data_IF_295673457758
#
_entry.id   IF_295673457758
#
_cell.length_a   1.000
_cell.length_b   1.000
_cell.length_c   1.000
_cell.angle_alpha   90.00
_cell.angle_beta   90.00
_cell.angle_gamma   90.00
#
_symmetry.space_group_name_H-M   'P 1'
#
loop_
_entity.id
_entity.type
_entity.pdbx_description
1 polymer ?
#
# COMPACT_ATOMS: atom_id res chain seq x y z
N UNK A 1 3.31 36.05 31.27
CA UNK A 1 2.13 37.00 31.10
C UNK A 1 1.16 37.53 31.90
N UNK A 2 1.44 39.49 31.27
CA UNK A 2 0.84 40.39 32.35
C UNK A 2 -0.68 39.81 33.08
N UNK A 3 -0.60 39.81 34.01
CA UNK A 3 -2.29 39.41 35.00
C UNK A 3 -3.08 40.64 34.51
N UNK A 4 -4.21 39.94 33.79
CA UNK A 4 -5.55 41.00 33.38
C UNK A 4 -6.07 41.44 34.92
N UNK A 5 -6.57 42.90 34.60
CA UNK A 5 -7.12 43.99 35.56
C UNK A 5 -7.97 42.71 36.19
N UNK A 6 -8.66 43.18 37.53
CA UNK A 6 -9.40 42.52 37.64
C UNK A 6 -11.03 42.56 37.30
N UNK A 7 -11.23 43.72 36.81
CA UNK A 7 -12.12 44.11 35.76
C UNK A 7 -12.83 42.68 34.88
N UNK A 8 -11.60 42.06 34.38
CA UNK A 8 -11.74 41.56 33.27
C UNK A 8 -11.10 39.88 33.26
N UNK A 9 -11.09 39.56 34.37
CA UNK A 9 -10.61 38.29 35.20
C UNK A 9 -11.04 37.22 33.93
N UNK A 10 -12.54 37.21 34.22
CA UNK A 10 -13.86 36.63 33.90
C UNK A 10 -14.58 36.62 32.07
N UNK A 11 -13.34 37.12 31.39
CA UNK A 11 -13.60 37.72 29.91
C UNK A 11 -12.08 36.64 29.24
N UNK A 12 -12.60 36.27 28.36
CA UNK A 12 -11.87 35.52 27.26
C UNK A 12 -10.20 35.94 26.80
N UNK A 13 -9.16 35.91 26.87
CA UNK A 13 -7.87 36.02 26.27
C UNK A 13 -8.31 37.11 24.96
N UNK A 14 -7.71 39.02 25.42
CA UNK A 14 -7.68 39.82 24.40
C UNK A 14 -9.09 40.57 24.88
N UNK A 15 -10.05 40.10 25.09
CA UNK A 15 -11.33 40.78 25.43
C UNK A 15 -11.68 41.67 26.68
N UNK A 16 -11.90 42.86 26.74
CA UNK A 16 -12.04 43.88 27.36
C UNK A 16 -13.81 44.24 27.76
N UNK A 17 -13.45 44.73 29.14
CA UNK A 17 -14.78 45.87 29.22
C UNK A 17 -14.43 47.08 29.55
N UNK A 18 -14.97 47.81 29.18
CA UNK A 18 -15.34 49.26 29.15
C UNK A 18 -16.76 49.64 30.20
N UNK A 19 -16.39 50.51 31.35
CA UNK A 19 -17.06 50.93 32.17
C UNK A 19 -17.47 52.73 31.90
N UNK A 20 -18.60 53.11 31.35
CA UNK A 20 -18.81 54.48 31.58
C UNK A 20 -19.91 54.63 32.26
N UNK A 21 -19.57 55.72 33.16
CA UNK A 21 -21.27 56.25 33.60
C UNK A 21 -21.15 57.55 33.23
N UNK A 22 -22.68 57.32 33.08
CA UNK A 22 -23.66 58.57 32.39
C UNK A 22 -23.72 59.73 33.78
N UNK A 23 -23.94 60.65 33.13
CA UNK A 23 -24.25 61.98 33.77
C UNK A 23 -25.35 61.58 34.96
N UNK A 24 -26.09 61.06 34.81
CA UNK A 24 -27.37 60.48 35.82
C UNK A 24 -26.75 59.14 36.69
N UNK A 25 -25.66 58.71 36.73
CA UNK A 25 -25.00 57.14 37.51
C UNK A 25 -25.61 56.34 36.34
N UNK A 26 -26.35 56.03 35.67
CA UNK A 26 -26.43 54.90 34.72
C UNK A 26 -24.98 54.68 34.35
N UNK A 27 -24.94 53.14 34.50
CA UNK A 27 -23.56 52.36 34.01
C UNK A 27 -23.78 51.66 32.87
N UNK A 28 -22.79 52.28 31.72
CA UNK A 28 -23.17 51.15 30.50
C UNK A 28 -21.97 50.84 30.46
N UNK A 29 -21.55 48.94 30.07
CA UNK A 29 -20.89 48.43 29.91
C UNK A 29 -21.00 47.99 28.16
N UNK A 30 -19.49 48.15 27.95
CA UNK A 30 -19.20 47.61 26.18
C UNK A 30 -17.98 47.07 26.25
N UNK A 31 -18.13 45.81 25.52
CA UNK A 31 -17.17 44.89 25.13
C UNK A 31 -16.11 45.01 23.83
N UNK A 32 -14.64 44.84 24.03
CA UNK A 32 -13.42 45.43 22.80
C UNK A 32 -12.79 44.14 22.42
N UNK A 33 -12.52 43.75 21.68
CA UNK A 33 -11.56 42.69 21.43
C UNK A 33 -10.01 43.56 20.78
N UNK A 34 -9.65 43.13 21.66
CA UNK A 34 -7.88 43.97 21.98
C UNK A 34 -7.04 42.78 21.02
N UNK A 35 -7.31 43.36 19.71
CA UNK A 35 -6.15 42.41 18.54
C UNK A 35 -5.14 44.01 18.13
N UNK A 36 -4.41 43.27 16.81
CA UNK A 36 -3.27 43.61 16.48
C UNK A 36 -3.47 43.97 15.01
N UNK A 37 -3.45 44.99 14.18
CA UNK A 37 -3.39 45.25 13.14
C UNK A 37 -1.97 44.24 12.72
N UNK A 38 -1.93 44.49 10.51
CA UNK A 38 -1.01 43.63 10.18
C UNK A 38 0.51 44.76 10.56
N UNK A 39 0.38 46.09 10.58
CA UNK A 39 1.88 46.74 11.40
C UNK A 39 2.14 46.60 13.11
N UNK A 40 1.03 45.48 13.88
CA UNK A 40 1.44 45.18 15.40
C UNK A 40 0.79 46.37 15.85
N UNK A 41 0.03 47.13 15.61
CA UNK A 41 -0.45 48.05 16.61
C UNK A 41 -1.83 47.98 17.42
N UNK A 42 -2.49 47.92 18.40
CA UNK A 42 -3.65 47.82 19.24
C UNK A 42 -4.12 48.25 18.57
N UNK A 43 -5.69 47.66 17.71
CA UNK A 43 -6.92 48.33 17.56
C UNK A 43 -7.75 47.42 18.20
N UNK A 44 -8.77 48.58 19.17
CA UNK A 44 -9.77 48.11 19.45
C UNK A 44 -10.78 47.32 18.79
N UNK A 45 -11.53 46.59 18.59
CA UNK A 45 -12.84 46.61 17.91
C UNK A 45 -14.03 46.55 18.79
N UNK A 46 -14.90 46.99 18.84
CA UNK A 46 -16.22 47.07 19.55
C UNK A 46 -17.03 45.53 19.23
N UNK A 47 -17.77 44.99 19.77
CA UNK A 47 -17.95 43.56 20.09
C UNK A 47 -19.78 43.94 20.53
N UNK A 48 -20.09 44.98 21.26
CA UNK A 48 -21.16 45.32 21.94
C UNK A 48 -21.32 45.74 22.74
N UNK A 49 -22.68 45.48 24.08
CA UNK A 49 -22.84 45.94 25.22
C UNK A 49 -23.48 44.71 25.70
N UNK A 50 -24.12 43.45 24.84
CA UNK A 50 -24.44 42.24 25.40
C UNK A 50 -22.80 41.56 25.15
N UNK A 51 -22.71 40.30 26.13
CA UNK A 51 -21.93 39.83 26.85
C UNK A 51 -21.54 38.45 26.14
N UNK A 52 -22.93 37.70 25.67
CA UNK A 52 -23.22 36.31 24.97
C UNK A 52 -22.72 37.07 23.62
N UNK A 53 -23.41 37.75 23.21
CA UNK A 53 -22.93 38.05 21.71
C UNK A 53 -21.43 39.02 21.28
N UNK A 54 -20.96 39.42 22.34
CA UNK A 54 -19.87 39.53 22.04
C UNK A 54 -18.55 38.54 22.40
N UNK A 55 -19.16 37.62 23.32
CA UNK A 55 -18.14 36.34 23.29
C UNK A 55 -18.14 35.74 21.68
N UNK A 56 -19.22 35.09 21.25
CA UNK A 56 -19.06 35.04 19.71
C UNK A 56 -18.26 35.65 18.91
N UNK A 57 -18.52 36.88 18.53
CA UNK A 57 -17.94 38.11 17.86
C UNK A 57 -16.23 37.87 18.13
N UNK A 58 -16.17 38.10 19.63
CA UNK A 58 -14.31 37.54 19.76
C UNK A 58 -14.19 36.33 19.14
N UNK A 59 -14.99 35.12 19.73
CA UNK A 59 -14.23 33.98 19.21
C UNK A 59 -14.29 33.82 17.36
N UNK A 60 -15.11 34.85 16.75
CA UNK A 60 -14.84 34.85 15.27
C UNK A 60 -13.67 35.84 14.99
N UNK A 61 -13.28 36.57 16.20
CA UNK A 61 -11.89 37.51 15.47
C UNK A 61 -10.55 36.58 16.07
N UNK A 62 -10.78 35.73 17.10
CA UNK A 62 -9.38 34.96 17.61
C UNK A 62 -9.14 33.74 16.97
N UNK A 63 -10.33 33.71 16.09
CA UNK A 63 -9.91 31.96 15.45
C UNK A 63 -8.86 32.70 14.21
N UNK A 64 -7.56 31.86 14.55
CA UNK A 64 -6.74 31.45 13.61
C UNK A 64 -6.96 31.20 12.62
N UNK A 65 -7.76 30.36 11.98
CA UNK A 65 -8.22 29.82 10.80
C UNK A 65 -9.77 29.52 10.78
N UNK A 66 -10.55 29.61 9.95
CA UNK A 66 -12.42 29.45 9.79
C UNK A 66 -11.59 27.51 9.65
N UNK A 67 -12.76 26.58 10.33
CA UNK A 67 -12.53 25.57 10.49
C UNK A 67 -12.80 24.55 8.70
N UNK A 68 -11.96 24.04 8.64
CA UNK A 68 -12.32 23.54 7.51
C UNK A 68 -13.76 23.05 7.01
N UNK A 69 -14.25 23.21 5.66
CA UNK A 69 -15.71 23.10 4.76
C UNK A 69 -15.63 21.12 5.23
N UNK A 70 -16.41 21.04 6.09
CA UNK A 70 -16.35 19.60 6.76
C UNK A 70 -17.15 18.68 5.58
N UNK A 71 -18.23 19.49 4.48
CA UNK A 71 -18.97 18.89 3.43
C UNK A 71 -18.34 18.99 2.04
N UNK A 72 -17.13 18.84 2.47
CA UNK A 72 -16.19 19.16 1.02
C UNK A 72 -15.21 17.53 1.45
N UNK A 73 -14.94 17.00 0.10
CA UNK A 73 -14.00 15.84 0.19
C UNK A 73 -13.09 15.55 0.58
N UNK A 74 -12.15 17.21 0.56
CA UNK A 74 -10.61 17.24 1.23
C UNK A 74 -10.75 17.03 2.83
N UNK A 75 -12.08 17.34 3.71
CA UNK A 75 -11.77 17.14 5.05
C UNK A 75 -12.39 15.48 5.09
N UNK A 76 -12.56 14.70 4.06
CA UNK A 76 -13.09 13.62 3.64
C UNK A 76 -11.76 12.82 3.69
N UNK A 77 -10.57 13.02 2.85
CA UNK A 77 -9.36 12.65 2.58
C UNK A 77 -8.54 12.82 4.11
N UNK A 78 -8.17 14.26 4.71
CA UNK A 78 -7.55 14.91 5.36
C UNK A 78 -7.64 13.71 6.47
N UNK A 79 -8.74 13.56 7.13
CA UNK A 79 -9.29 12.32 8.26
C UNK A 79 -9.27 11.19 8.02
N UNK A 80 -9.18 10.67 6.50
CA UNK A 80 -9.32 9.22 6.08
C UNK A 80 -7.51 9.09 6.35
N UNK A 81 -6.67 9.97 5.77
CA UNK A 81 -5.09 9.60 5.83
C UNK A 81 -4.85 9.59 7.25
N UNK A 82 -5.57 10.62 8.17
CA UNK A 82 -4.78 10.31 9.63
C UNK A 82 -5.51 9.33 10.46
N UNK A 83 -7.13 8.37 10.36
CA UNK A 83 -7.65 7.77 10.81
C UNK A 83 -7.32 6.36 10.35
N UNK A 84 -7.56 6.29 9.19
CA UNK A 84 -7.83 4.89 8.40
C UNK A 84 -6.46 4.67 8.04
N UNK A 85 -5.47 5.39 7.23
CA UNK A 85 -4.59 4.76 6.54
C UNK A 85 -3.33 3.80 7.63
N UNK A 86 -2.99 4.74 8.93
CA UNK A 86 -2.15 3.90 9.72
C UNK A 86 -2.22 3.11 10.43
N UNK A 87 -3.73 2.30 10.25
CA UNK A 87 -4.38 0.72 10.86
C UNK A 87 -3.58 -0.05 9.16
N UNK A 88 -3.25 0.59 8.37
CA UNK A 88 -3.12 -0.87 6.78
C UNK A 88 -2.05 -1.19 6.96
N UNK A 89 -1.60 -2.01 6.35
CA UNK A 89 0.09 -2.46 6.35
C UNK A 89 0.92 -1.32 5.47
N UNK A 90 2.16 -1.27 6.18
CA UNK A 90 3.01 0.34 5.39
C UNK A 90 3.17 -0.34 3.74
N UNK A 91 2.77 -1.12 3.02
CA UNK A 91 2.54 -0.54 1.69
C UNK A 91 1.49 -0.97 1.12
N UNK A 92 0.29 -1.05 2.06
CA UNK A 92 -0.84 -0.67 1.68
C UNK A 92 -1.04 1.07 2.03
N UNK A 93 -0.16 1.43 3.04
CA UNK A 93 -0.14 3.01 3.36
C UNK A 93 0.01 4.09 2.28
N UNK A 94 1.32 3.35 1.78
CA UNK A 94 2.31 4.12 0.75
C UNK A 94 1.48 4.19 -0.65
N UNK A 95 0.76 3.02 -0.70
CA UNK A 95 -0.06 2.87 -2.21
C UNK A 95 -1.30 3.85 -1.95
N UNK A 96 -1.89 3.75 -0.82
CA UNK A 96 -3.31 4.53 -0.28
C UNK A 96 -2.87 6.01 -0.65
N UNK A 97 -1.75 6.45 -0.37
CA UNK A 97 -1.34 8.11 -0.57
C UNK A 97 -1.12 8.02 -1.69
N UNK A 98 -0.75 7.62 -2.96
CA UNK A 98 -0.27 8.00 -4.28
C UNK A 98 -2.07 8.15 -4.80
N UNK A 99 -2.78 6.90 -4.42
CA UNK A 99 -4.35 7.00 -4.94
C UNK A 99 -4.93 8.25 -4.24
N UNK A 100 -4.55 9.18 -3.01
CA UNK A 100 -5.59 9.95 -2.61
C UNK A 100 -4.78 11.33 -3.01
N UNK A 101 -3.47 11.39 -3.64
CA UNK A 101 -2.53 12.08 -3.89
C UNK A 101 -3.19 12.75 -5.56
N UNK A 102 -3.75 11.39 -6.43
CA UNK A 102 -4.56 11.34 -7.81
C UNK A 102 -6.15 11.89 -7.44
N UNK A 103 -7.32 11.40 -6.35
CA UNK A 103 -8.17 11.89 -6.04
C UNK A 103 -8.28 13.12 -5.38
N UNK A 104 -7.58 13.84 -4.56
CA UNK A 104 -7.41 14.69 -4.78
C UNK A 104 -7.45 16.22 -6.18
N UNK A 105 -6.40 16.17 -6.36
CA UNK A 105 -6.48 16.64 -8.04
C UNK A 105 -8.08 16.51 -8.50
N UNK A 106 -8.76 16.17 -8.63
CA UNK A 106 -10.51 15.55 -9.22
C UNK A 106 -11.20 15.76 -8.55
N UNK A 107 -11.33 15.80 -6.91
CA UNK A 107 -12.22 15.47 -5.98
C UNK A 107 -12.07 16.49 -5.26
N UNK A 108 -10.69 17.42 -4.80
CA UNK A 108 -10.51 17.43 -3.14
C UNK A 108 -11.76 19.21 -2.80
N UNK A 109 -12.45 19.73 -3.78
CA UNK A 109 -13.00 20.83 -3.89
C UNK A 109 -14.36 20.56 -4.11
N UNK A 110 -14.75 19.46 -4.54
CA UNK A 110 -16.26 18.84 -4.50
C UNK A 110 -17.02 18.64 -3.00
N UNK A 111 -17.86 19.38 -2.99
CA UNK A 111 -19.08 19.07 -1.91
C UNK A 111 -19.55 17.08 -2.08
N UNK A 112 -19.28 16.71 -0.69
CA UNK A 112 -19.62 15.35 -0.46
C UNK A 112 -20.13 15.24 -1.61
N UNK A 113 -21.44 15.82 -0.85
CA UNK A 113 -22.85 15.47 -1.84
C UNK A 113 -23.15 15.44 -3.63
N UNK A 114 -22.02 16.28 -3.82
CA UNK A 114 -22.63 16.45 -5.92
C UNK A 114 -21.71 15.78 -6.08
N UNK A 115 -21.29 14.06 -5.91
CA UNK A 115 -20.50 13.42 -6.26
C UNK A 115 -21.31 12.32 -6.89
N UNK A 116 -21.14 12.18 -8.04
CA UNK A 116 -22.55 11.05 -8.56
C UNK A 116 -21.62 9.97 -9.22
N UNK A 117 -22.53 9.18 -9.51
CA UNK A 117 -21.63 7.63 -10.54
C UNK A 117 -21.57 8.31 -11.84
N UNK A 118 -21.83 9.33 -12.13
CA UNK A 118 -21.47 9.74 -13.72
C UNK A 118 -20.35 10.74 -13.32
N UNK A 119 -20.04 11.07 -12.66
CA UNK A 119 -17.84 12.11 -12.43
C UNK A 119 -17.38 10.74 -12.01
N UNK A 120 -17.46 10.10 -11.37
CA UNK A 120 -16.92 8.46 -10.86
C UNK A 120 -16.28 7.99 -12.27
N UNK A 121 -17.36 7.83 -13.41
CA UNK A 121 -17.05 7.29 -14.75
C UNK A 121 -16.02 7.92 -15.57
N UNK A 122 -16.49 9.56 -15.50
CA UNK A 122 -16.04 10.23 -16.31
C UNK A 122 -14.47 10.73 -15.73
N UNK A 123 -13.80 10.34 -14.13
CA UNK A 123 -12.67 10.07 -13.69
C UNK A 123 -12.23 8.60 -14.33
N UNK A 124 -12.74 7.91 -13.99
CA UNK A 124 -12.54 6.25 -14.67
C UNK A 124 -11.42 7.06 -16.24
N UNK A 125 -12.56 7.05 -16.94
CA UNK A 125 -11.82 7.49 -18.67
C UNK A 125 -11.13 8.31 -19.00
N UNK A 126 -11.22 9.49 -18.06
CA UNK A 126 -9.81 10.08 -18.06
C UNK A 126 -8.56 10.14 -17.70
N UNK A 127 -8.94 8.90 -17.10
CA UNK A 127 -7.38 8.32 -16.26
C UNK A 127 -6.50 7.35 -17.63
N UNK A 128 -5.12 7.60 -17.84
CA UNK A 128 -4.79 6.86 -18.80
C UNK A 128 -4.44 5.84 -18.29
N UNK A 129 -3.93 5.42 -17.14
CA UNK A 129 -3.67 5.31 -16.30
C UNK A 129 -4.43 3.85 -15.76
N UNK A 130 -5.15 2.57 -16.50
CA UNK A 130 -6.63 1.84 -16.39
C UNK A 130 -6.78 1.32 -15.18
N UNK A 131 -5.62 0.54 -14.72
CA UNK A 131 -5.65 -0.28 -14.00
C UNK A 131 -5.55 0.93 -12.36
N UNK A 132 -4.91 1.77 -12.62
CA UNK A 132 -4.38 2.97 -11.19
C UNK A 132 -6.31 3.35 -11.52
N UNK A 133 -7.00 3.81 -12.01
CA UNK A 133 -8.21 4.37 -11.85
C UNK A 133 -9.10 3.21 -11.57
N UNK A 134 -8.79 1.96 -11.61
CA UNK A 134 -9.89 1.12 -10.89
C UNK A 134 -9.31 1.43 -9.29
N UNK A 135 -8.02 1.33 -8.96
CA UNK A 135 -7.30 0.96 -7.73
C UNK A 135 -8.02 2.33 -6.94
N UNK A 136 -7.62 3.49 -7.40
CA UNK A 136 -8.23 4.84 -6.99
C UNK A 136 -9.54 5.44 -6.84
N UNK A 137 -10.56 4.47 -7.59
CA UNK A 137 -11.91 4.80 -7.26
C UNK A 137 -12.56 3.50 -6.41
N UNK A 138 -11.50 2.52 -6.05
CA UNK A 138 -12.21 1.49 -5.17
C UNK A 138 -11.70 2.10 -3.79
N UNK A 139 -10.20 3.17 -3.81
CA UNK A 139 -10.19 3.76 -2.08
C UNK A 139 -11.10 5.12 -1.97
N UNK A 140 -11.35 5.36 -3.23
CA UNK A 140 -13.01 6.46 -3.14
C UNK A 140 -14.04 6.09 -2.61
N UNK A 141 -14.33 4.47 -3.02
CA UNK A 141 -14.99 4.18 -2.69
C UNK A 141 -15.25 3.98 -0.93
N UNK A 142 -14.09 3.40 -0.74
CA UNK A 142 -13.93 3.43 0.37
C UNK A 142 -14.18 4.20 1.83
N UNK A 143 -13.50 5.59 1.25
CA UNK A 143 -13.53 6.46 1.57
C UNK A 143 -14.87 7.18 1.77
N UNK A 144 -15.92 7.07 0.85
CA UNK A 144 -17.07 7.11 0.50
C UNK A 144 -18.00 6.72 1.80
N UNK A 145 -17.44 5.13 1.99
CA UNK A 145 -18.52 4.44 2.89
C UNK A 145 -17.87 4.60 4.64
N UNK A 146 -16.64 5.37 5.03
CA UNK A 146 -15.82 5.73 5.91
C UNK A 146 -16.75 7.13 6.16
N UNK A 147 -16.79 8.09 4.88
CA UNK A 147 -17.55 9.78 5.09
C UNK A 147 -19.09 9.23 5.69
N UNK A 148 -19.54 7.84 5.36
CA UNK A 148 -21.10 7.67 5.77
C UNK A 148 -21.12 7.55 7.57
N UNK A 149 -19.86 6.53 8.14
CA UNK A 149 -19.98 6.18 8.91
C UNK A 149 -19.20 7.32 10.14
N UNK A 150 -18.88 8.41 9.97
CA UNK A 150 -18.55 9.53 10.46
C UNK A 150 -19.62 10.66 10.37
N UNK A 151 -20.78 10.14 9.71
CA UNK A 151 -22.00 10.98 9.59
C UNK A 151 -21.80 12.04 8.45
N UNK A 152 -20.65 12.46 7.91
CA UNK A 152 -21.00 13.35 6.87
C UNK A 152 -21.76 12.90 5.67
N UNK A 153 -22.45 12.44 5.49
CA UNK A 153 -23.73 12.66 4.29
C UNK A 153 -24.18 11.03 4.25
N UNK A 154 -25.18 11.10 4.11
CA UNK A 154 -26.37 10.06 3.88
C UNK A 154 -26.74 9.62 3.19
N UNK A 155 -25.48 9.70 1.43
CA UNK A 155 -25.98 9.55 0.47
C UNK A 155 -25.61 8.19 0.01
N UNK A 156 -25.87 7.64 -0.80
CA UNK A 156 -25.61 5.96 -1.65
C UNK A 156 -24.02 6.25 -2.23
N UNK A 157 -23.37 5.59 -1.68
CA UNK A 157 -21.86 5.51 -2.37
C UNK A 157 -21.96 6.08 -3.97
N UNK A 158 -21.53 6.46 -4.70
CA UNK A 158 -21.37 7.02 -5.67
C UNK A 158 -20.59 6.08 -6.83
N UNK A 159 -19.47 5.07 -5.91
CA UNK A 159 -18.37 4.55 -6.76
C UNK A 159 -19.48 3.08 -6.83
N UNK A 160 -20.47 3.05 -6.11
CA UNK A 160 -21.32 1.39 -6.06
C UNK A 160 -21.89 1.29 -7.55
N UNK A 161 -22.05 0.58 -8.39
CA UNK A 161 -22.24 0.07 -9.71
C UNK A 161 -21.55 1.14 -10.67
N UNK A 162 -20.76 1.69 -10.63
CA UNK A 162 -19.43 1.93 -12.10
C UNK A 162 -18.48 1.10 -12.11
N UNK A 163 -19.22 0.30 -13.59
CA UNK A 163 -17.76 -0.74 -13.97
C UNK A 163 -16.53 -0.21 -14.03
N UNK A 164 -16.08 -1.14 -13.84
CA UNK A 164 -14.46 -1.00 -13.44
C UNK A 164 -13.65 -1.20 -15.08
N UNK A 165 -12.48 -0.86 -15.50
CA UNK A 165 -11.64 -0.93 -16.30
C UNK A 165 -11.62 -2.52 -16.83
N UNK A 166 -11.79 -2.77 -17.92
CA UNK A 166 -10.82 -4.84 -17.82
C UNK A 166 -9.43 -4.68 -17.48
N UNK A 167 -8.94 -5.54 -16.66
CA UNK A 167 -7.79 -5.33 -16.22
C UNK A 167 -7.38 -7.08 -17.01
N UNK A 168 -6.64 -7.06 -17.62
CA UNK A 168 -5.75 -8.54 -17.86
C UNK A 168 -4.53 -8.56 -17.68
N UNK A 169 -4.89 -10.29 -16.71
CA UNK A 169 -3.58 -11.04 -15.86
C UNK A 169 -2.52 -10.80 -17.06
N UNK A 170 -1.34 -10.48 -15.81
CA UNK A 170 -0.19 -10.98 -16.96
C UNK A 170 0.16 -12.62 -17.07
N UNK A 171 0.19 -12.66 -18.25
CA UNK A 171 0.09 -14.22 -19.20
C UNK A 171 1.79 -14.32 -19.59
N UNK A 172 2.62 -14.96 -18.96
CA UNK A 172 4.09 -15.39 -19.26
C UNK A 172 4.48 -16.27 -18.90
N UNK A 173 4.94 -17.39 -19.48
CA UNK A 173 5.16 -18.45 -19.02
C UNK A 173 6.65 -18.36 -18.99
N UNK A 174 7.80 -18.59 -17.80
CA UNK A 174 9.31 -19.39 -18.22
C UNK A 174 9.67 -20.27 -18.83
N UNK A 175 9.67 -20.60 -19.59
CA UNK A 175 10.08 -22.00 -20.28
C UNK A 175 11.68 -22.32 -20.00
N UNK A 176 11.96 -23.58 -19.81
CA UNK A 176 13.29 -23.88 -19.69
C UNK A 176 14.39 -22.75 -20.49
N UNK A 177 14.27 -22.26 -21.59
CA UNK A 177 15.35 -21.69 -22.37
C UNK A 177 15.37 -20.34 -21.25
N UNK A 178 14.42 -19.46 -21.06
CA UNK A 178 14.15 -18.56 -20.91
C UNK A 178 15.30 -18.65 -19.18
N UNK A 179 14.49 -19.60 -18.51
CA UNK A 179 14.98 -19.93 -16.81
C UNK A 179 16.30 -19.87 -17.49
N UNK A 180 17.19 -21.15 -17.94
CA UNK A 180 18.74 -21.35 -17.72
C UNK A 180 19.29 -20.06 -18.11
N UNK A 181 18.56 -19.74 -19.57
CA UNK A 181 19.69 -18.12 -19.90
C UNK A 181 19.55 -16.98 -18.58
N UNK A 182 18.84 -16.78 -17.89
CA UNK A 182 19.23 -16.08 -16.93
C UNK A 182 19.96 -16.59 -15.58
N UNK A 183 19.29 -17.85 -15.61
CA UNK A 183 20.39 -18.60 -14.43
C UNK A 183 21.71 -19.08 -14.47
N UNK A 184 22.14 -19.50 -15.65
CA UNK A 184 23.32 -18.85 -16.27
C UNK A 184 24.07 -17.85 -15.61
N UNK A 185 23.33 -16.35 -16.27
CA UNK A 185 24.24 -15.68 -15.37
C UNK A 185 23.94 -14.69 -14.23
N UNK A 186 23.13 -15.38 -13.82
CA UNK A 186 23.10 -14.92 -12.22
C UNK A 186 23.70 -15.49 -10.91
N UNK A 187 24.19 -14.42 -10.34
CA UNK A 187 24.57 -14.66 -8.94
C UNK A 187 24.51 -15.72 -8.00
N UNK A 188 25.24 -16.52 -7.38
CA UNK A 188 24.55 -17.65 -6.19
C UNK A 188 23.74 -17.40 -5.52
N UNK A 189 23.94 -16.31 -4.49
CA UNK A 189 22.56 -16.25 -4.04
C UNK A 189 21.28 -15.70 -4.88
N UNK A 190 21.21 -15.03 -5.88
CA UNK A 190 19.97 -14.75 -6.86
C UNK A 190 19.43 -16.26 -7.12
N UNK A 191 20.13 -17.33 -7.29
CA UNK A 191 19.80 -18.76 -7.94
C UNK A 191 19.23 -19.54 -6.43
N UNK A 192 19.88 -19.06 -5.46
CA UNK A 192 19.35 -19.84 -4.21
C UNK A 192 17.96 -19.19 -4.38
N UNK A 193 17.91 -18.17 -4.37
CA UNK A 193 16.40 -17.11 -4.09
C UNK A 193 15.47 -17.91 -5.15
N UNK A 194 16.00 -18.22 -6.60
CA UNK A 194 15.05 -18.75 -7.45
C UNK A 194 14.76 -20.53 -7.43
N UNK A 195 15.57 -21.21 -6.94
CA UNK A 195 15.57 -22.64 -6.58
C UNK A 195 14.40 -22.35 -5.68
N UNK A 196 14.59 -22.14 -4.51
CA UNK A 196 13.58 -21.53 -3.32
C UNK A 196 12.20 -21.26 -3.27
N UNK A 197 11.69 -20.02 -4.51
CA UNK A 197 10.80 -19.75 -4.65
C UNK A 197 9.97 -20.51 -5.77
N UNK A 198 10.79 -21.56 -6.79
CA UNK A 198 10.26 -22.58 -7.42
C UNK A 198 9.58 -23.73 -7.17
N UNK A 199 10.35 -24.48 -5.69
CA UNK A 199 10.20 -25.59 -5.01
C UNK A 199 9.32 -25.16 -4.06
N UNK A 200 9.00 -24.02 -3.77
CA UNK A 200 8.01 -23.66 -3.07
C UNK A 200 7.05 -22.79 -3.23
N UNK A 201 6.74 -22.29 -4.37
CA UNK A 201 6.21 -21.67 -4.72
C UNK A 201 5.56 -20.37 -4.10
N UNK A 202 6.63 -19.70 -3.58
CA UNK A 202 5.64 -18.76 -2.55
C UNK A 202 6.38 -17.48 -3.08
N UNK A 203 5.39 -16.50 -2.74
CA UNK A 203 6.02 -14.87 -3.09
C UNK A 203 7.32 -14.29 -2.83
N UNK A 204 7.68 -14.03 -4.06
CA UNK A 204 9.00 -12.76 -3.49
C UNK A 204 9.26 -12.51 -1.96
N UNK A 205 8.38 -12.06 -1.38
CA UNK A 205 7.99 -11.14 -0.09
C UNK A 205 8.52 -13.13 1.26
N UNK A 206 7.61 -13.75 0.56
CA UNK A 206 7.96 -14.60 1.74
C UNK A 206 9.30 -15.55 1.16
N UNK A 207 9.78 -15.57 0.45
CA UNK A 207 10.37 -16.38 0.44
C UNK A 207 12.12 -16.02 1.29
N UNK A 208 11.96 -14.22 0.95
CA UNK A 208 13.11 -13.38 2.00
C UNK A 208 12.75 -13.65 3.19
N UNK A 209 12.32 -14.46 3.59
CA UNK A 209 11.79 -14.39 4.65
C UNK A 209 12.13 -15.77 5.39
N UNK A 210 12.21 -17.09 4.79
CA UNK A 210 12.66 -17.88 5.03
C UNK A 210 14.00 -18.40 6.10
N UNK A 211 13.51 -18.91 7.11
CA UNK A 211 14.22 -19.02 8.13
C UNK A 211 14.91 -20.94 7.79
N UNK A 212 16.46 -20.71 8.48
CA UNK A 212 16.77 -22.28 9.11
C UNK A 212 15.75 -22.65 10.40
N UNK A 213 15.39 -22.18 11.20
CA UNK A 213 14.19 -22.35 11.98
C UNK A 213 13.22 -22.52 11.74
N UNK A 214 13.04 -21.80 10.49
CA UNK A 214 11.64 -22.72 10.03
C UNK A 214 11.44 -24.45 9.45
N UNK A 215 12.60 -25.14 9.56
CA UNK A 215 12.94 -26.31 9.68
C UNK A 215 12.39 -27.04 10.59
N UNK A 216 11.71 -28.13 10.52
CA UNK A 216 10.91 -28.60 11.84
C UNK A 216 10.38 -30.37 11.40
N UNK A 217 10.58 -30.96 12.10
CA UNK A 217 9.96 -32.18 12.22
C UNK A 217 9.88 -32.75 10.92
N UNK A 218 11.13 -32.91 9.58
CA UNK A 218 10.76 -32.94 8.20
C UNK A 218 9.56 -31.85 7.50
N UNK A 219 9.40 -31.11 8.00
CA UNK A 219 8.86 -30.00 7.38
C UNK A 219 9.76 -28.59 7.17
N UNK A 220 9.50 -28.00 5.94
CA UNK A 220 9.55 -26.44 6.08
C UNK A 220 8.39 -25.84 6.03
N UNK A 221 7.94 -24.82 7.42
CA UNK A 221 7.20 -24.34 7.81
C UNK A 221 7.20 -22.70 6.96
N UNK A 222 5.60 -22.44 6.61
CA UNK A 222 6.08 -21.47 5.71
C UNK A 222 4.89 -20.34 6.16
N UNK A 223 4.51 -19.25 6.50
CA UNK A 223 3.80 -18.27 7.24
C UNK A 223 3.60 -17.54 6.28
N UNK A 224 2.29 -16.90 5.11
CA UNK A 224 2.39 -16.12 4.00
C UNK A 224 2.10 -14.76 4.67
N UNK A 225 2.93 -13.90 4.50
CA UNK A 225 2.16 -12.57 4.86
C UNK A 225 1.03 -11.66 4.40
N UNK A 226 1.12 -11.92 3.29
CA UNK A 226 -0.60 -11.61 2.64
C UNK A 226 -1.62 -11.88 2.89
N UNK A 227 -1.83 -13.17 3.28
CA UNK A 227 -2.80 -13.94 3.43
C UNK A 227 -3.06 -14.84 5.10
N UNK A 228 -1.98 -14.44 5.38
CA UNK A 228 -2.13 -15.70 6.85
C UNK A 228 -1.57 -16.85 7.15
N UNK A 229 -1.47 -17.28 5.63
CA UNK A 229 -1.95 -18.71 5.58
C UNK A 229 -1.05 -19.58 6.08
N UNK A 230 -0.95 -20.83 6.53
CA UNK A 230 0.12 -21.52 7.15
C UNK A 230 0.30 -22.91 6.11
N UNK A 231 1.47 -22.74 5.75
CA UNK A 231 1.76 -24.46 5.26
C UNK A 231 2.77 -25.22 5.79
N UNK A 232 2.89 -26.24 5.68
CA UNK A 232 3.77 -27.23 5.86
C UNK A 232 4.37 -27.95 4.56
N UNK A 233 5.47 -27.90 4.18
CA UNK A 233 6.11 -28.57 3.34
C UNK A 233 6.92 -29.68 3.51
N UNK A 234 6.35 -30.85 3.39
CA UNK A 234 6.99 -31.98 3.19
C UNK A 234 8.91 -31.88 2.56
N UNK A 235 9.82 -32.48 3.22
CA UNK A 235 11.19 -32.83 3.06
C UNK A 235 11.54 -33.45 2.42
N UNK A 236 11.17 -34.79 2.72
CA UNK A 236 10.73 -36.07 2.66
C UNK A 236 9.83 -37.21 2.20
N UNK A 237 9.64 -37.67 1.58
CA UNK A 237 8.47 -38.39 1.02
C UNK A 237 8.60 -39.73 0.55
N UNK A 238 7.92 -40.47 1.20
CA UNK A 238 8.19 -42.61 1.68
C UNK A 238 9.42 -42.73 1.43
N UNK A 239 10.35 -41.91 2.43
CA UNK A 239 11.80 -42.06 2.65
C UNK A 239 12.62 -41.22 1.50
N UNK A 240 12.35 -40.91 0.46
CA UNK A 240 12.65 -40.17 -0.34
C UNK A 240 12.83 -38.88 -0.14
N UNK A 241 13.92 -38.46 -0.27
CA UNK A 241 14.30 -36.57 -0.14
C UNK A 241 13.26 -36.28 -1.36
N UNK A 242 12.86 -35.02 -1.19
CA UNK A 242 12.22 -33.72 -2.07
C UNK A 242 13.41 -33.13 -2.97
N UNK A 243 13.11 -32.26 -3.40
CA UNK A 243 14.24 -31.68 -4.20
C UNK A 243 14.03 -30.38 -3.32
N UNK A 244 13.58 -30.15 -2.87
CA UNK A 244 13.36 -28.90 -1.54
C UNK A 244 14.44 -29.27 -0.50
N UNK A 245 14.45 -30.31 -0.05
CA UNK A 245 15.24 -30.83 0.45
C UNK A 245 16.69 -31.33 0.13
N UNK A 246 17.05 -31.31 -0.55
CA UNK A 246 18.00 -31.51 -1.24
C UNK A 246 18.70 -30.10 -1.34
N UNK A 247 17.96 -29.12 -2.18
CA UNK A 247 18.09 -28.13 -1.99
C UNK A 247 18.66 -27.22 -0.63
N UNK A 248 18.33 -27.26 0.13
CA UNK A 248 18.08 -26.76 1.56
C UNK A 248 19.45 -27.21 2.13
N UNK A 249 19.92 -28.52 2.11
CA UNK A 249 20.59 -29.77 2.50
C UNK A 249 22.35 -28.68 1.54
N UNK A 250 22.22 -28.64 0.40
CA UNK A 250 23.80 -27.82 -0.54
C UNK A 250 23.28 -26.54 -0.07
N UNK A 251 22.25 -25.84 0.29
CA UNK A 251 22.94 -24.39 0.59
C UNK A 251 22.98 -24.29 1.89
N UNK A 252 22.75 -25.01 3.10
CA UNK A 252 23.37 -25.08 4.03
C UNK A 252 24.15 -25.56 4.27
N UNK A 253 25.29 -26.06 3.80
CA UNK A 253 26.64 -26.81 3.52
C UNK A 253 27.04 -25.62 2.84
N UNK A 254 26.63 -25.09 1.55
CA UNK A 254 27.92 -23.79 1.22
C UNK A 254 27.41 -22.73 2.49
N UNK A 255 26.60 -22.49 3.05
CA UNK A 255 26.49 -21.40 4.01
C UNK A 255 27.53 -21.64 4.87
N UNK A 256 27.57 -22.92 5.86
CA UNK A 256 28.71 -23.24 6.85
C UNK A 256 29.94 -22.97 6.29
N UNK A 257 30.69 -23.19 4.83
CA UNK A 257 31.72 -23.01 4.44
C UNK A 257 31.87 -21.62 4.48
N UNK A 258 31.06 -21.11 3.85
CA UNK A 258 30.80 -19.19 3.59
C UNK A 258 31.08 -18.46 5.28
N UNK A 259 30.97 -19.55 6.33
CA UNK A 259 30.84 -18.92 8.10
C UNK A 259 29.56 -17.89 7.57
N UNK A 260 28.49 -18.52 7.12
CA UNK A 260 27.17 -17.41 7.35
C UNK A 260 25.97 -17.79 8.88
N UNK A 261 26.60 -16.93 9.63
CA UNK A 261 25.92 -16.68 11.07
C UNK A 261 24.28 -17.08 11.08
N UNK A 262 23.66 -15.93 9.67
CA UNK A 262 22.56 -15.71 10.02
C UNK A 262 21.30 -16.90 9.79
N UNK A 263 20.01 -16.52 10.28
CA UNK A 263 19.28 -17.79 10.29
C UNK A 263 18.22 -17.94 8.91
N UNK A 264 18.21 -16.46 8.15
CA UNK A 264 17.47 -16.90 7.21
C UNK A 264 18.36 -17.56 6.01
N UNK A 265 17.40 -18.05 4.82
CA UNK A 265 18.17 -18.89 4.12
C UNK A 265 18.57 -18.41 2.54
N UNK A 266 18.15 -16.88 2.41
CA UNK A 266 18.35 -16.15 1.37
C UNK A 266 19.41 -15.02 1.61
N UNK A 267 20.78 -15.27 1.69
CA UNK A 267 21.36 -14.14 2.32
C UNK A 267 22.13 -13.50 1.25
N UNK A 268 22.69 -12.46 1.24
CA UNK A 268 23.92 -11.97 0.00
C UNK A 268 25.00 -12.60 0.33
N UNK A 269 26.25 -12.04 -1.03
CA UNK A 269 27.19 -12.69 -0.47
C UNK A 269 28.21 -12.54 0.67
N UNK A 270 27.77 -11.64 1.72
CA UNK A 270 28.23 -11.42 2.99
C UNK A 270 27.46 -12.08 3.92
N UNK A 271 26.96 -12.22 3.37
CA UNK A 271 25.87 -13.79 4.34
C UNK A 271 24.81 -12.84 5.44
N UNK A 272 24.65 -11.83 4.91
CA UNK A 272 23.50 -10.74 5.67
C UNK A 272 22.58 -10.96 4.84
N UNK A 273 21.20 -10.87 5.30
CA UNK A 273 19.80 -11.10 5.02
C UNK A 273 19.42 -10.43 3.75
N UNK A 274 19.06 -10.93 2.45
CA UNK A 274 18.90 -10.24 1.11
C UNK A 274 17.69 -9.29 1.07
N UNK A 275 17.46 -7.80 1.15
CA UNK A 275 16.83 -6.81 0.89
C UNK A 275 15.68 -7.29 -0.18
N UNK A 276 14.46 -7.02 -0.15
CA UNK A 276 13.94 -7.22 -1.83
C UNK A 276 14.14 -5.82 -2.52
N UNK A 277 14.82 -5.09 -2.45
CA UNK A 277 15.57 -4.11 -3.10
C UNK A 277 16.94 -4.56 -3.69
N UNK A 278 17.78 -5.16 -2.78
CA UNK A 278 18.52 -6.09 -3.66
C UNK A 278 18.23 -7.20 -4.53
N UNK A 279 17.16 -7.92 -4.19
CA UNK A 279 16.92 -9.06 -5.30
C UNK A 279 16.52 -8.26 -6.60
N UNK A 280 15.30 -7.56 -6.47
CA UNK A 280 15.38 -6.51 -7.48
C UNK A 280 16.19 -6.55 -8.35
N UNK A 281 17.71 -5.41 -8.05
CA UNK A 281 18.73 -5.07 -8.54
C UNK A 281 19.39 -6.18 -8.92
N UNK A 282 20.07 -7.44 -8.67
CA UNK A 282 20.21 -8.49 -8.56
C UNK A 282 19.29 -9.45 -10.09
N UNK A 283 18.13 -8.80 -9.90
CA UNK A 283 16.95 -10.10 -11.04
C UNK A 283 17.37 -9.18 -11.98
N UNK A 284 17.33 -7.33 -11.81
CA UNK A 284 17.41 -6.65 -13.37
C UNK A 284 18.89 -6.58 -13.92
N UNK A 285 19.89 -6.87 -12.98
CA UNK A 285 21.00 -7.48 -13.58
C UNK A 285 21.54 -8.15 -14.13
N UNK A 286 20.99 -9.52 -13.47
CA UNK A 286 21.26 -11.27 -14.11
C UNK A 286 20.17 -11.39 -15.69
N UNK A 287 19.16 -10.08 -15.83
CA UNK A 287 18.53 -10.22 -16.77
C UNK A 287 18.71 -9.33 -17.93
N UNK A 288 19.52 -8.08 -17.75
CA UNK A 288 20.10 -7.19 -18.30
C UNK A 288 21.31 -8.12 -19.13
N UNK A 289 22.09 -8.84 -18.36
CA UNK A 289 23.12 -9.44 -18.82
C UNK A 289 22.77 -10.84 -19.66
N UNK A 290 21.41 -11.47 -19.48
CA UNK A 290 21.27 -12.70 -20.09
C UNK A 290 20.59 -12.30 -21.53
N UNK A 291 19.97 -10.89 -21.38
CA UNK A 291 19.35 -10.28 -22.55
C UNK A 291 20.51 -9.87 -23.20
N UNK A 292 21.46 -9.10 -23.30
CA UNK A 292 22.59 -8.64 -23.94
C UNK A 292 22.91 -9.97 -24.70
N UNK A 293 23.30 -11.32 -23.68
CA UNK A 293 24.10 -12.40 -24.77
C UNK A 293 23.20 -12.62 -25.71
N UNK A 294 21.94 -13.11 -25.60
CA UNK A 294 21.13 -13.52 -26.35
C UNK A 294 20.82 -13.15 -27.48
N UNK A 295 20.87 -11.77 -27.05
CA UNK A 295 21.30 -10.39 -28.48
C UNK A 295 22.38 -10.33 -29.05
N UNK A 296 23.86 -10.55 -28.47
CA UNK A 296 24.76 -11.00 -29.12
C UNK A 296 24.54 -12.35 -30.12
N UNK A 297 24.21 -13.25 -29.32
CA UNK A 297 24.15 -14.84 -30.05
C UNK A 297 23.25 -14.82 -31.29
N UNK A 298 22.60 -13.50 -31.47
CA UNK A 298 21.75 -13.08 -32.73
C UNK A 298 20.10 -13.82 -32.46
N UNK A 299 19.54 -14.38 -31.05
CA UNK A 299 18.29 -14.35 -30.70
C UNK A 299 17.63 -13.42 -30.02
N UNK A 300 17.18 -12.61 -30.99
CA UNK A 300 16.29 -11.36 -30.42
C UNK A 300 15.39 -11.63 -29.65
N UNK A 301 14.52 -12.87 -30.31
CA UNK A 301 13.32 -13.40 -29.69
C UNK A 301 13.19 -13.91 -28.01
N UNK A 302 14.00 -14.64 -27.97
CA UNK A 302 14.96 -15.00 -26.37
C UNK A 302 15.25 -13.90 -25.90
N UNK A 303 15.81 -12.94 -26.14
CA UNK A 303 16.34 -11.62 -25.64
C UNK A 303 14.84 -10.66 -25.18
N UNK A 304 13.80 -10.67 -26.43
CA UNK A 304 12.72 -10.08 -25.89
C UNK A 304 11.78 -10.92 -24.65
N UNK A 305 12.10 -11.96 -24.82
CA UNK A 305 11.56 -12.81 -23.65
C UNK A 305 12.14 -12.82 -22.03
N UNK A 306 13.15 -12.90 -22.10
CA UNK A 306 14.15 -12.67 -21.02
C UNK A 306 13.92 -11.45 -20.25
N UNK A 307 13.75 -10.01 -21.22
CA UNK A 307 13.58 -8.51 -20.76
C UNK A 307 12.03 -8.74 -19.91
N UNK A 308 11.20 -9.33 -20.09
CA UNK A 308 10.05 -9.43 -19.74
C UNK A 308 9.51 -10.39 -18.79
N UNK A 309 11.25 -10.97 -18.43
CA UNK A 309 10.89 -11.83 -17.38
C UNK A 309 11.09 -11.29 -15.88
N UNK A 310 9.89 -12.00 -14.81
CA UNK A 310 9.97 -11.04 -13.30
C UNK A 310 10.17 -12.29 -12.76
N UNK A 311 11.06 -11.74 -11.87
CA UNK A 311 11.13 -12.95 -10.10
C UNK A 311 9.49 -13.27 -9.78
N UNK A 312 8.45 -12.52 -10.11
CA UNK A 312 7.07 -13.23 -9.14
C UNK A 312 6.61 -14.17 -10.27
N UNK A 313 7.55 -14.22 -11.97
CA UNK A 313 6.53 -15.67 -12.59
C UNK A 313 7.39 -16.65 -12.37
N UNK A 314 8.29 -16.85 -11.21
CA UNK A 314 8.46 -17.77 -10.71
C UNK A 314 7.30 -18.97 -10.41
N UNK A 315 6.58 -17.94 -9.17
CA UNK A 315 5.45 -18.49 -8.96
C UNK A 315 4.52 -19.78 -9.60
N UNK A 316 4.15 -18.89 -10.82
CA UNK A 316 2.98 -19.26 -11.85
C UNK A 316 3.64 -20.17 -12.73
N UNK A 317 4.89 -20.29 -13.06
CA UNK A 317 6.13 -21.21 -13.60
C UNK A 317 6.00 -22.42 -12.59
N UNK A 318 5.99 -22.33 -11.35
CA UNK A 318 5.81 -23.87 -10.26
C UNK A 318 4.62 -24.03 -10.25
N UNK A 319 3.54 -23.35 -10.51
CA UNK A 319 1.95 -23.69 -10.15
C UNK A 319 1.73 -24.53 -11.39
N UNK A 320 2.47 -24.03 -12.65
CA UNK A 320 2.11 -24.55 -14.27
C UNK A 320 2.62 -26.02 -14.11
N UNK A 321 3.79 -26.43 -13.78
CA UNK A 321 4.65 -27.28 -14.03
C UNK A 321 4.34 -28.94 -13.13
N UNK A 322 3.00 -28.31 -11.80
CA UNK A 322 2.35 -29.66 -11.37
C UNK A 322 1.12 -29.85 -11.44
N UNK A 323 0.36 -30.38 -10.76
CA UNK A 323 -1.02 -31.11 -10.60
C UNK A 323 -1.92 -30.32 -10.19
N UNK A 324 -3.44 -29.65 -10.35
CA UNK A 324 -3.58 -28.60 -10.21
C UNK A 324 -4.02 -28.22 -8.79
N UNK A 325 -4.41 -28.97 -8.35
CA UNK A 325 -4.65 -29.78 -6.99
C UNK A 325 -3.66 -29.47 -6.26
N UNK A 326 -2.56 -29.67 -6.85
CA UNK A 326 -1.09 -29.66 -5.79
C UNK A 326 -0.61 -28.32 -5.78
N UNK A 327 -0.66 -27.63 -6.98
CA UNK A 327 -0.39 -26.68 -7.10
C UNK A 327 -1.40 -25.27 -6.00
N UNK A 328 -2.85 -25.38 -6.28
CA UNK A 328 -3.62 -24.69 -5.03
C UNK A 328 -3.15 -24.66 -3.76
N UNK A 329 -2.36 -26.21 -3.16
CA UNK A 329 -2.47 -26.49 -2.10
C UNK A 329 -1.26 -26.08 -1.33
N UNK A 330 -0.03 -26.12 -3.01
CA UNK A 330 0.98 -25.22 -2.52
C UNK A 330 1.58 -23.65 -2.60
N UNK A 331 0.53 -22.95 -3.36
CA UNK A 331 0.73 -21.79 -3.32
C UNK A 331 -0.19 -20.51 -1.82
N UNK A 332 -1.03 -22.21 -1.12
CA UNK A 332 -1.51 -21.49 -0.03
C UNK A 332 -2.97 -21.18 -0.98
N UNK A 333 -3.72 -21.45 -2.41
CA UNK A 333 -5.26 -20.97 -2.12
C UNK A 333 -6.21 -21.03 -1.51
N UNK A 334 -7.21 -20.63 -1.58
CA UNK A 334 -8.46 -21.62 -0.75
C UNK A 334 -9.07 -22.16 -1.87
N UNK A 335 -9.50 -22.06 -3.23
CA UNK A 335 -10.16 -22.40 -4.28
C UNK A 335 -9.23 -22.65 -5.47
N UNK A 336 -9.60 -23.93 -5.86
CA UNK A 336 -8.72 -23.90 -7.13
C UNK A 336 -8.36 -23.12 -8.42
N UNK A 337 -9.88 -22.91 -8.42
CA UNK A 337 -10.38 -21.11 -9.77
C UNK A 337 -9.16 -20.45 -9.39
N UNK A 338 -8.79 -19.47 -8.62
CA UNK A 338 -7.94 -18.90 -7.90
C UNK A 338 -6.64 -19.54 -8.57
N UNK A 339 -6.24 -20.10 -8.55
CA UNK A 339 -4.77 -20.92 -9.58
C UNK A 339 -4.91 -21.39 -10.78
N UNK A 340 -6.26 -21.66 -11.19
CA UNK A 340 -6.68 -22.27 -12.93
C UNK A 340 -6.75 -21.04 -13.51
N UNK A 341 -6.80 -19.60 -13.11
CA UNK A 341 -7.54 -17.92 -13.78
C UNK A 341 -6.15 -17.76 -13.69
N UNK A 342 -5.03 -17.65 -12.30
CA UNK A 342 -4.35 -16.58 -12.22
C UNK A 342 -2.93 -17.00 -12.43
N UNK A 343 -2.87 -18.16 -12.27
CA UNK A 343 -1.05 -19.11 -12.07
C UNK A 343 -1.04 -19.86 -13.47
N UNK A 344 -2.22 -20.61 -13.88
CA UNK A 344 -2.00 -21.27 -14.41
C UNK A 344 -1.79 -20.64 -15.95
N UNK A 345 -0.23 -21.21 -16.63
CA UNK A 345 0.33 -20.29 -18.02
C UNK A 345 0.55 -21.66 -19.09
N UNK A 346 1.07 -22.75 -18.59
CA UNK A 346 0.44 -24.00 -19.48
C UNK A 346 -0.84 -24.52 -19.87
N UNK A 347 -1.13 -24.79 -20.92
CA UNK A 347 -2.25 -25.89 -21.05
C UNK A 347 -2.62 -27.04 -20.12
N UNK A 348 -3.48 -27.77 -20.09
CA UNK A 348 -3.37 -29.18 -19.48
C UNK A 348 -2.94 -29.95 -20.41
N UNK A 349 -1.82 -31.37 -19.78
CA UNK A 349 -1.78 -32.69 -20.55
C UNK A 349 -2.40 -33.28 -20.95
N UNK A 350 -3.26 -33.21 -22.14
CA UNK A 350 -4.44 -33.85 -22.06
C UNK A 350 -3.57 -35.09 -22.66
N UNK A 351 -4.49 -36.43 -22.76
CA UNK A 351 -4.13 -37.78 -23.30
C UNK A 351 -4.58 -38.00 -25.08
N UNK A 352 -4.13 -38.28 -25.76
CA UNK A 352 -5.01 -37.97 -27.44
C UNK A 352 -5.90 -39.42 -26.72
N UNK A 353 -6.83 -39.21 -27.60
CA UNK A 353 -8.10 -40.32 -28.00
C UNK A 353 -7.50 -41.44 -28.33
N UNK A 354 -6.65 -41.80 -29.26
CA UNK A 354 -5.82 -42.78 -29.12
C UNK A 354 -4.47 -43.09 -28.87
#
# INVERSE_FOLDING_TARGET
>A
MRQKSSANRDLPPRMIRRIRKGTTGKIWVSYYYNGRDEAGKRKEIPLGTDLDQAKVEWARLERKAPPKPNHLMSYVFDRYEKEIIPGKSIRTQSDNHKEIKQLRKAFESAPIESITPQVVAQYRDARTAKVRANREIALLSHAFTIAREWGLTDKANPCFGVRRNKEKPRDYYAGEIVWNALYSEAAQELKDAMDLAYLTGQRPADVLKIAATDLNNGFLLIGQGKTEKRLRLRLEDAGIQSGLSTFINDLLERRAINGVKTSTLITNSSGLRMSQQMLRNRWDDARDKAAIKATTDGDLALAASIRQFQFKDIRPKAASEIELTHASRLLGHSTEEMTKKVYRRIGEIVKPTK
#
